data_IF_645357098819
#
_entry.id   IF_645357098819
#
_cell.length_a   1.000
_cell.length_b   1.000
_cell.length_c   1.000
_cell.angle_alpha   90.00
_cell.angle_beta   90.00
_cell.angle_gamma   90.00
#
_symmetry.space_group_name_H-M   'P 1'
#
loop_
_entity.id
_entity.type
_entity.pdbx_description
1 polymer ?
#
# COMPACT_ATOMS: atom_id res chain seq x y z
N UNK A 1 -26.68 23.04 12.03
CA UNK A 1 -26.56 21.41 12.60
C UNK A 1 -25.58 20.83 12.80
N UNK A 2 -24.74 20.50 13.77
CA UNK A 2 -23.20 20.56 14.01
C UNK A 2 -23.35 18.88 14.24
N UNK A 3 -22.76 17.98 13.54
CA UNK A 3 -22.88 16.41 13.92
C UNK A 3 -21.57 16.23 14.43
N UNK A 4 -21.44 16.01 15.87
CA UNK A 4 -20.37 15.17 16.17
C UNK A 4 -19.72 13.45 15.90
N UNK A 5 -18.67 12.70 15.77
CA UNK A 5 -18.12 12.04 16.09
C UNK A 5 -19.22 11.10 17.08
N UNK A 6 -19.09 9.89 16.97
CA UNK A 6 -19.58 8.63 17.89
C UNK A 6 -18.48 9.05 19.46
N UNK A 7 -18.59 9.43 20.54
CA UNK A 7 -18.47 8.96 21.63
C UNK A 7 -19.00 7.44 21.91
N UNK A 8 -18.35 6.53 22.81
CA UNK A 8 -19.19 5.16 23.11
C UNK A 8 -18.05 4.78 23.82
N UNK A 9 -18.16 4.71 24.89
CA UNK A 9 -17.54 4.21 26.22
C UNK A 9 -17.42 2.98 26.09
N UNK A 10 -16.47 2.20 25.76
CA UNK A 10 -16.43 0.73 26.35
C UNK A 10 -15.50 0.68 27.42
N UNK A 11 -15.73 0.90 28.58
CA UNK A 11 -14.55 0.01 29.62
C UNK A 11 -15.09 -1.61 29.37
N UNK A 12 -14.50 -2.83 29.93
CA UNK A 12 -13.59 -3.10 30.39
C UNK A 12 -12.87 -4.32 29.50
N UNK A 13 -11.61 -4.62 29.48
CA UNK A 13 -10.70 -4.38 31.00
C UNK A 13 -9.28 -5.49 31.02
N UNK A 14 -8.38 -5.34 31.55
CA UNK A 14 -7.05 -4.99 31.39
C UNK A 14 -6.41 -6.40 30.91
N UNK A 15 -4.93 -6.33 30.46
CA UNK A 15 -3.92 -7.26 30.71
C UNK A 15 -2.97 -6.17 31.29
N UNK A 16 -2.61 -5.68 32.08
CA UNK A 16 -1.66 -5.03 33.15
C UNK A 16 -0.45 -5.85 32.81
N UNK A 17 1.10 -5.96 32.30
CA UNK A 17 2.43 -5.93 32.73
C UNK A 17 2.67 -4.68 32.92
N UNK A 18 3.27 -4.02 33.86
CA UNK A 18 3.16 -2.81 34.65
C UNK A 18 5.25 -3.02 33.91
N UNK A 19 5.40 -1.87 33.52
CA UNK A 19 6.71 -1.37 33.23
C UNK A 19 7.05 0.35 33.08
N UNK A 20 7.86 0.99 34.00
CA UNK A 20 7.82 2.50 34.14
C UNK A 20 7.99 3.79 33.49
N UNK A 21 7.36 4.35 33.72
CA UNK A 21 6.84 5.97 33.63
C UNK A 21 8.12 6.13 32.08
N UNK A 22 6.42 6.99 31.09
CA UNK A 22 6.98 8.25 30.75
C UNK A 22 6.95 8.22 28.88
N UNK A 23 6.09 8.31 28.40
CA UNK A 23 6.05 8.76 26.62
C UNK A 23 4.67 7.96 26.02
N UNK A 24 4.09 7.46 25.86
CA UNK A 24 2.92 6.85 25.42
C UNK A 24 2.22 7.70 24.38
N UNK A 25 3.17 8.33 23.33
CA UNK A 25 3.09 8.93 21.81
C UNK A 25 2.57 7.87 21.35
N UNK A 26 0.85 7.92 21.11
CA UNK A 26 0.56 6.89 20.00
C UNK A 26 0.67 7.18 18.81
N UNK A 27 1.86 6.23 18.14
CA UNK A 27 2.10 5.84 16.90
C UNK A 27 1.34 6.75 15.54
N UNK A 28 0.14 6.87 16.05
CA UNK A 28 -1.11 7.30 15.07
C UNK A 28 -1.50 8.81 15.53
N UNK A 29 -0.81 9.19 16.44
CA UNK A 29 -1.26 10.98 16.19
C UNK A 29 -0.26 11.84 15.62
N UNK A 30 1.28 11.16 15.28
CA UNK A 30 2.17 11.95 14.54
C UNK A 30 2.01 11.84 13.08
N UNK A 31 0.76 11.04 12.69
CA UNK A 31 0.87 10.97 11.30
C UNK A 31 -0.20 12.17 10.75
N UNK A 32 -0.90 12.58 11.65
CA UNK A 32 -1.48 14.22 10.62
C UNK A 32 -0.94 15.37 10.55
N UNK A 33 -0.82 15.10 9.42
CA UNK A 33 0.28 16.03 8.68
C UNK A 33 -0.36 17.49 8.52
N UNK A 34 -0.25 18.28 8.72
CA UNK A 34 -1.22 19.65 7.93
C UNK A 34 -1.30 19.08 6.30
N UNK A 35 -2.53 19.82 6.04
CA UNK A 35 -2.70 19.41 4.83
C UNK A 35 -2.18 20.71 3.56
N UNK A 36 -1.14 20.76 2.81
CA UNK A 36 -0.54 21.92 2.19
C UNK A 36 -1.74 22.11 1.43
N UNK A 37 -2.12 23.96 1.96
CA UNK A 37 -3.28 23.94 0.69
C UNK A 37 -3.20 24.18 -0.78
N UNK A 38 -1.94 23.86 -1.41
CA UNK A 38 -1.64 23.74 -2.36
C UNK A 38 -2.08 22.44 -3.06
N UNK A 39 -1.27 21.32 -2.42
CA UNK A 39 -2.72 19.99 -2.59
C UNK A 39 -3.68 20.00 -2.09
N UNK A 40 -4.25 20.56 -1.39
CA UNK A 40 -6.00 20.98 -1.18
C UNK A 40 -6.76 21.64 -2.86
N UNK A 41 -5.89 22.75 -3.20
CA UNK A 41 -6.18 22.66 -4.23
C UNK A 41 -6.55 22.24 -5.45
N UNK A 42 -5.40 21.53 -5.63
CA UNK A 42 -4.99 20.52 -6.48
C UNK A 42 -5.90 19.41 -6.34
N UNK A 43 -6.16 18.73 -4.94
CA UNK A 43 -6.98 17.86 -5.15
C UNK A 43 -8.61 18.36 -5.68
N UNK A 44 -8.92 19.67 -5.18
CA UNK A 44 -10.23 19.72 -5.64
C UNK A 44 -10.87 19.72 -7.05
N UNK A 45 -9.25 20.38 -7.94
CA UNK A 45 -9.63 20.49 -9.43
C UNK A 45 -9.74 18.84 -9.91
N UNK A 46 -8.69 18.33 -9.07
CA UNK A 46 -8.48 16.80 -9.91
C UNK A 46 -10.11 15.94 -9.59
N UNK A 47 -10.82 16.22 -8.59
CA UNK A 47 -12.18 15.89 -8.54
C UNK A 47 -13.05 16.30 -9.25
N UNK A 48 -13.23 17.19 -9.66
CA UNK A 48 -14.13 18.24 -10.41
C UNK A 48 -13.80 17.64 -11.84
N UNK A 49 -12.62 17.38 -12.35
CA UNK A 49 -12.16 16.63 -13.29
C UNK A 49 -12.62 15.19 -13.48
N UNK A 50 -12.45 14.57 -12.90
CA UNK A 50 -12.38 12.83 -12.23
C UNK A 50 -14.49 13.28 -12.70
N UNK A 51 -15.26 13.66 -11.40
CA UNK A 51 -16.44 13.64 -11.23
C UNK A 51 -17.40 14.20 -13.14
N UNK A 52 -16.76 15.03 -13.55
CA UNK A 52 -17.26 15.66 -14.55
C UNK A 52 -16.53 13.94 -16.02
N UNK A 53 -15.58 13.54 -15.93
CA UNK A 53 -15.37 12.46 -16.85
C UNK A 53 -16.66 11.31 -16.35
N UNK A 54 -16.74 10.93 -15.06
CA UNK A 54 -17.78 10.42 -14.27
C UNK A 54 -18.89 10.15 -14.80
N UNK A 55 -19.49 11.79 -15.03
CA UNK A 55 -20.53 11.17 -15.61
C UNK A 55 -21.13 11.60 -17.12
N UNK A 56 -19.75 11.76 -17.82
CA UNK A 56 -20.07 11.27 -19.08
C UNK A 56 -20.18 10.00 -19.72
N UNK A 57 -19.76 9.09 -18.74
CA UNK A 57 -19.38 7.42 -18.47
C UNK A 57 -21.01 7.09 -18.11
N UNK A 58 -21.70 7.69 -17.09
CA UNK A 58 -22.85 7.15 -16.49
C UNK A 58 -23.46 8.31 -15.83
N UNK A 59 -24.57 9.33 -16.85
CA UNK A 59 -25.21 10.26 -16.39
C UNK A 59 -25.85 10.28 -15.34
N UNK A 60 -26.54 10.19 -14.39
CA UNK A 60 -27.10 10.05 -13.25
C UNK A 60 -26.52 10.69 -11.81
N UNK A 61 -25.03 9.70 -12.62
CA UNK A 61 -23.68 10.38 -11.00
C UNK A 61 -23.70 12.45 -10.99
N UNK A 62 -24.40 12.75 -12.23
CA UNK A 62 -24.47 14.43 -11.80
C UNK A 62 -25.46 15.19 -10.66
N UNK A 63 -26.04 13.90 -10.32
CA UNK A 63 -27.18 14.52 -8.52
C UNK A 63 -26.55 14.12 -7.64
N UNK A 64 -25.59 13.07 -7.91
CA UNK A 64 -24.66 13.34 -6.91
C UNK A 64 -23.33 13.99 -5.95
N UNK A 65 -23.52 14.11 -4.67
CA UNK A 65 -22.11 15.04 -4.07
C UNK A 65 -21.18 14.08 -3.86
N UNK A 66 -20.03 14.57 -4.11
CA UNK A 66 -18.49 14.01 -3.40
C UNK A 66 -18.63 13.81 -1.86
N UNK A 67 -18.48 12.48 -1.36
CA UNK A 67 -18.45 12.43 0.01
C UNK A 67 -17.06 12.60 0.85
N UNK A 68 -16.33 12.37 0.33
CA UNK A 68 -14.51 12.25 0.60
C UNK A 68 -13.60 12.25 -0.79
N UNK A 69 -12.90 12.55 -0.53
CA UNK A 69 -11.21 12.55 -1.53
C UNK A 69 -10.44 11.96 -1.04
N UNK A 70 -9.85 10.81 -1.25
CA UNK A 70 -8.50 10.32 -0.35
C UNK A 70 -7.59 10.10 -1.77
N UNK A 71 -6.22 10.44 -1.39
CA UNK A 71 -4.88 9.83 -1.91
C UNK A 71 -4.11 8.73 -1.60
N UNK A 72 -3.82 8.04 -2.22
CA UNK A 72 -2.54 6.65 -2.33
C UNK A 72 -1.76 6.80 -2.84
N UNK A 73 -0.51 6.65 -2.52
CA UNK A 73 0.57 5.66 -2.99
C UNK A 73 0.90 5.00 -3.39
N UNK A 74 0.56 4.72 -4.88
CA UNK A 74 0.85 2.80 -4.97
C UNK A 74 2.33 2.75 -5.21
N UNK A 75 3.33 1.50 -5.03
CA UNK A 75 4.56 0.74 -5.05
C UNK A 75 4.45 0.00 -6.35
N UNK A 76 4.82 0.93 -7.31
CA UNK A 76 4.97 -0.15 -9.12
C UNK A 76 6.11 -0.49 -8.95
N UNK A 77 6.25 -2.01 -9.36
CA UNK A 77 7.59 -2.59 -9.29
C UNK A 77 8.15 -2.11 -10.87
N UNK A 78 9.82 -2.25 -11.07
CA UNK A 78 10.05 -2.13 -12.95
C UNK A 78 8.89 -2.50 -13.27
N UNK A 79 9.16 -1.86 -14.39
CA UNK A 79 8.80 -2.67 -15.92
C UNK A 79 9.46 -3.37 -16.46
N UNK A 80 9.95 -4.37 -16.80
CA UNK A 80 10.50 -5.16 -17.83
C UNK A 80 9.28 -5.43 -18.89
N UNK A 81 9.91 -6.04 -19.82
CA UNK A 81 9.26 -6.77 -21.19
C UNK A 81 7.94 -7.65 -21.02
N UNK A 82 7.91 -8.49 -19.36
CA UNK A 82 6.77 -8.67 -18.87
C UNK A 82 5.97 -7.79 -18.13
N UNK A 83 6.36 -6.88 -18.52
CA UNK A 83 5.45 -5.74 -17.89
C UNK A 83 5.79 -5.62 -16.21
N UNK A 84 4.94 -4.81 -15.50
CA UNK A 84 5.38 -4.65 -14.10
C UNK A 84 4.60 -5.81 -13.19
N UNK A 85 5.98 -6.78 -12.80
CA UNK A 85 5.61 -7.82 -11.90
C UNK A 85 5.89 -7.05 -10.70
N UNK A 86 5.11 -7.95 -9.37
CA UNK A 86 5.23 -7.91 -8.23
C UNK A 86 6.75 -8.73 -7.92
N UNK A 87 7.17 -7.42 -6.59
CA UNK A 87 8.62 -7.85 -6.39
C UNK A 87 8.05 -9.16 -5.39
N UNK A 88 8.94 -10.06 -5.19
CA UNK A 88 8.62 -11.22 -3.99
C UNK A 88 10.23 -12.01 -3.69
N UNK A 89 10.54 -12.32 -2.49
CA UNK A 89 11.77 -13.67 -2.72
C UNK A 89 12.26 -13.14 -1.01
N UNK A 90 13.42 -12.80 -1.16
CA UNK A 90 14.31 -13.81 -0.09
C UNK A 90 15.52 -12.98 -0.26
N UNK A 91 15.52 -11.68 0.96
CA UNK A 91 16.73 -10.61 1.19
C UNK A 91 17.68 -11.86 2.02
N UNK A 92 19.31 -11.98 1.17
CA UNK A 92 20.32 -12.38 2.04
C UNK A 92 21.20 -11.09 2.84
N UNK A 93 21.94 -11.52 3.82
CA UNK A 93 22.47 -10.96 5.21
C UNK A 93 22.79 -11.97 6.19
N UNK A 94 22.81 -11.34 7.18
CA UNK A 94 23.14 -11.75 8.43
C UNK A 94 21.87 -12.08 9.10
N UNK A 95 20.71 -11.87 9.02
CA UNK A 95 19.23 -12.48 8.70
C UNK A 95 18.54 -12.92 7.47
N UNK A 96 17.96 -13.83 6.91
CA UNK A 96 16.72 -14.11 6.08
C UNK A 96 15.59 -12.80 6.30
N UNK A 97 15.80 -11.87 5.45
CA UNK A 97 13.80 -11.33 5.77
C UNK A 97 13.27 -12.01 3.90
N UNK A 98 12.34 -11.85 4.05
CA UNK A 98 11.18 -12.54 2.90
C UNK A 98 10.55 -11.18 2.86
N UNK A 99 9.86 -10.83 1.55
CA UNK A 99 9.36 -9.77 1.21
C UNK A 99 8.40 -10.32 0.10
N UNK A 100 6.86 -8.96 -0.09
CA UNK A 100 6.58 -8.92 -1.25
C UNK A 100 5.82 -7.10 -1.38
N UNK A 101 6.87 -7.12 -2.46
CA UNK A 101 6.17 -5.30 -2.62
C UNK A 101 6.20 -5.16 -4.10
N UNK A 102 6.00 -4.17 -4.48
CA UNK A 102 5.87 -3.55 -5.86
C UNK A 102 4.21 -3.95 -6.71
N UNK A 103 3.22 -4.44 -5.58
CA UNK A 103 1.86 -4.71 -5.85
C UNK A 103 1.51 -4.07 -7.24
N UNK A 104 1.22 -2.39 -7.04
CA UNK A 104 0.70 -1.73 -7.66
C UNK A 104 -0.89 -1.85 -7.66
N UNK A 105 -1.23 -1.60 -9.00
CA UNK A 105 -2.77 -1.65 -8.75
C UNK A 105 -3.44 -2.71 -9.05
N UNK A 106 -2.59 -4.04 -9.36
CA UNK A 106 -3.30 -5.78 -9.26
C UNK A 106 -2.50 -6.10 -8.05
N UNK A 107 -2.42 -5.73 -7.05
CA UNK A 107 -1.75 -6.08 -5.35
C UNK A 107 -3.52 -6.70 -4.98
N UNK A 108 -4.79 -5.78 -5.00
CA UNK A 108 -5.67 -6.62 -4.69
C UNK A 108 -6.02 -7.66 -5.47
N UNK A 109 -6.04 -7.97 -6.47
CA UNK A 109 -6.11 -9.34 -7.38
C UNK A 109 -5.23 -9.98 -6.50
N UNK A 110 -4.17 -9.90 -6.49
CA UNK A 110 -3.20 -10.96 -6.11
C UNK A 110 -2.20 -11.55 -4.98
N UNK A 111 -2.95 -10.56 -3.96
CA UNK A 111 -2.08 -10.08 -2.68
C UNK A 111 -2.22 -11.59 -1.86
N UNK A 112 -3.75 -12.35 -2.02
CA UNK A 112 -3.40 -13.52 -1.69
C UNK A 112 -3.14 -14.75 -1.99
N UNK A 113 -2.48 -14.60 -3.53
CA UNK A 113 -2.24 -15.59 -3.73
C UNK A 113 -0.59 -15.66 -3.81
N UNK A 114 0.03 -14.63 -4.07
CA UNK A 114 1.44 -14.33 -3.89
C UNK A 114 1.99 -14.41 -1.91
N UNK A 115 0.93 -14.19 -1.54
CA UNK A 115 1.17 -14.41 0.35
C UNK A 115 1.45 -15.65 0.73
N UNK A 116 0.16 -16.82 -0.27
CA UNK A 116 0.17 -18.09 0.00
C UNK A 116 1.38 -19.26 -0.66
N UNK A 117 2.44 -18.19 -1.84
CA UNK A 117 3.04 -18.76 -2.53
C UNK A 117 4.55 -18.48 -1.29
N UNK A 118 4.49 -17.16 -1.14
CA UNK A 118 5.34 -16.75 -0.01
C UNK A 118 5.71 -17.71 0.90
N UNK A 119 4.28 -17.91 1.93
CA UNK A 119 4.30 -18.29 3.43
C UNK A 119 4.77 -19.93 3.22
N UNK A 120 4.50 -20.55 1.80
CA UNK A 120 5.14 -21.82 1.46
C UNK A 120 6.31 -22.00 1.38
N UNK A 121 7.13 -20.83 0.75
CA UNK A 121 8.57 -20.85 0.40
C UNK A 121 9.27 -20.75 2.43
N UNK A 122 8.28 -19.56 2.92
CA UNK A 122 9.17 -19.85 4.28
C UNK A 122 9.06 -20.61 4.73
N UNK A 123 7.88 -21.21 5.24
CA UNK A 123 7.73 -22.27 5.96
C UNK A 123 9.18 -23.61 5.59
N UNK A 124 8.67 -23.90 4.37
CA UNK A 124 10.33 -24.98 4.13
C UNK A 124 11.53 -24.53 4.11
N UNK A 125 11.85 -23.09 4.68
CA UNK A 125 13.02 -21.69 4.13
C UNK A 125 13.82 -22.15 2.34
N UNK A 126 12.72 -22.46 1.61
CA UNK A 126 13.09 -23.11 0.30
C UNK A 126 12.50 -21.73 -0.87
N UNK A 127 13.53 -20.82 -1.48
CA UNK A 127 13.26 -19.86 -2.22
C UNK A 127 12.95 -20.41 -3.32
N UNK A 128 13.46 -21.82 -4.15
CA UNK A 128 12.74 -22.52 -5.06
C UNK A 128 11.31 -22.58 -5.43
N UNK A 129 10.58 -22.50 -4.09
CA UNK A 129 9.29 -22.82 -4.20
C UNK A 129 8.77 -21.32 -4.72
N UNK A 130 8.93 -20.81 -4.45
CA UNK A 130 8.79 -19.51 -5.27
C UNK A 130 8.31 -19.54 -6.99
N UNK A 131 7.22 -20.09 -7.11
CA UNK A 131 6.57 -19.58 -8.58
C UNK A 131 5.46 -19.03 -9.15
N UNK A 132 5.36 -18.52 -10.25
CA UNK A 132 6.61 -18.70 -11.45
C UNK A 132 7.56 -17.90 -11.21
N UNK A 133 8.82 -18.43 -11.90
CA UNK A 133 10.16 -17.56 -11.83
C UNK A 133 10.47 -16.23 -12.14
N UNK A 134 9.53 -15.92 -13.21
CA UNK A 134 9.51 -14.30 -13.48
C UNK A 134 9.27 -13.50 -11.98
N UNK A 135 8.53 -13.97 -11.14
CA UNK A 135 8.59 -13.29 -9.25
C UNK A 135 9.97 -13.29 -9.39
N UNK A 136 11.26 -13.96 -9.58
CA UNK A 136 11.96 -13.84 -9.42
C UNK A 136 13.46 -12.82 -10.00
N UNK A 137 12.84 -12.88 -11.38
CA UNK A 137 13.48 -12.32 -12.18
C UNK A 137 14.55 -10.99 -11.76
N UNK A 138 14.32 -10.32 -10.70
CA UNK A 138 14.33 -8.89 -10.17
C UNK A 138 15.80 -8.84 -10.00
N UNK A 139 16.00 -10.70 -8.90
CA UNK A 139 17.63 -10.58 -8.50
C UNK A 139 18.46 -10.61 -9.38
N UNK A 140 18.29 -11.05 -11.36
CA UNK A 140 18.98 -10.99 -12.63
C UNK A 140 19.35 -9.75 -12.58
N UNK A 141 18.47 -8.32 -12.66
CA UNK A 141 18.17 -7.26 -13.05
C UNK A 141 19.34 -6.76 -11.74
N UNK A 142 19.03 -7.17 -10.68
CA UNK A 142 20.16 -6.41 -9.26
C UNK A 142 21.01 -6.97 -9.26
N UNK A 143 21.71 -8.40 -9.79
CA UNK A 143 23.04 -8.76 -9.87
C UNK A 143 23.86 -8.33 -10.98
N UNK A 144 22.87 -7.69 -12.48
CA UNK A 144 23.64 -7.12 -13.26
C UNK A 144 23.96 -5.47 -13.11
N UNK A 145 23.33 -5.07 -12.06
CA UNK A 145 24.05 -3.34 -11.84
C UNK A 145 23.44 -2.65 -12.62
N UNK A 146 22.33 -3.15 -13.77
CA UNK A 146 21.46 -2.83 -14.53
C UNK A 146 19.70 -2.32 -14.14
N UNK A 147 19.99 -1.30 -12.99
CA UNK A 147 18.81 -0.88 -12.60
C UNK A 147 18.36 0.14 -12.76
N UNK A 148 17.43 0.10 -14.00
CA UNK A 148 16.67 1.33 -14.42
C UNK A 148 15.40 1.18 -14.10
N UNK A 149 15.31 2.17 -12.54
CA UNK A 149 14.16 2.75 -12.26
C UNK A 149 13.66 3.88 -13.10
N UNK A 150 12.62 3.17 -14.18
CA UNK A 150 11.67 4.81 -14.93
C UNK A 150 11.13 5.32 -13.82
N UNK A 151 11.67 6.32 -13.31
CA UNK A 151 10.64 7.43 -13.24
C UNK A 151 10.11 8.13 -13.86
N UNK A 152 8.69 8.09 -13.43
CA UNK A 152 7.52 8.65 -14.18
C UNK A 152 7.07 9.79 -13.96
#
# INVERSE_FOLDING_TARGET
MQVCYPNTAAKEEAATMAGPEGQEMSILEGCRTKVDPARLATCHSLTKDLLEASVRVWQPLSKWKVSEVKSGVRALPPRTSDGSIPLIGRLGGKQSWWFICGLGARGLVYHAWLASIIAGAMIKNDEDQIQPEELLAWKVVVASGEVKFDTV
#
